data_IF_573191368752
#
_entry.id   IF_573191368752
#
_cell.length_a   1.000
_cell.length_b   1.000
_cell.length_c   1.000
_cell.angle_alpha   90.00
_cell.angle_beta   90.00
_cell.angle_gamma   90.00
#
_symmetry.space_group_name_H-M   'P 1'
#
loop_
_entity.id
_entity.type
_entity.pdbx_description
1 polymer ?
#
# COMPACT_ATOMS: atom_id res chain seq x y z
N UNK A 1 8.16 25.73 18.28
CA UNK A 1 7.52 25.24 16.42
C UNK A 1 6.80 26.00 16.32
N UNK A 2 6.43 26.13 14.91
CA UNK A 2 5.51 26.85 14.37
C UNK A 2 4.43 26.10 13.84
N UNK A 3 3.23 26.69 13.64
CA UNK A 3 1.52 26.26 13.40
C UNK A 3 1.59 25.15 11.86
N UNK A 4 2.72 25.55 11.00
CA UNK A 4 2.39 24.97 10.23
C UNK A 4 2.88 23.55 10.34
N UNK A 5 4.06 23.41 10.70
CA UNK A 5 4.62 22.31 11.12
C UNK A 5 3.64 21.31 11.90
N UNK A 6 3.03 22.01 12.79
CA UNK A 6 2.00 21.03 13.86
C UNK A 6 1.07 20.91 12.53
N UNK A 7 0.65 21.43 11.82
CA UNK A 7 -1.29 21.21 11.24
C UNK A 7 -0.18 20.07 10.01
N UNK A 8 1.16 20.21 9.51
CA UNK A 8 1.60 19.45 8.47
C UNK A 8 2.06 17.91 9.30
N UNK A 9 1.84 18.10 10.91
CA UNK A 9 2.34 16.43 11.76
C UNK A 9 0.77 15.85 11.59
N UNK A 10 -0.20 16.82 11.84
CA UNK A 10 -1.38 16.04 11.93
C UNK A 10 -1.79 15.13 10.22
N UNK A 11 -1.51 15.97 9.31
CA UNK A 11 -1.71 15.53 7.96
C UNK A 11 -0.88 13.86 7.78
N UNK A 12 0.80 14.10 8.13
CA UNK A 12 1.59 12.47 7.88
C UNK A 12 0.83 11.57 9.12
N UNK A 13 0.51 11.94 10.33
CA UNK A 13 0.17 10.95 11.35
C UNK A 13 -1.28 10.29 11.02
N UNK A 14 -1.97 11.05 10.23
CA UNK A 14 -3.87 10.85 9.38
C UNK A 14 -3.01 9.97 8.06
N UNK A 15 -1.99 10.16 7.14
CA UNK A 15 -1.20 9.45 6.15
C UNK A 15 -0.87 7.94 6.97
N UNK A 16 -0.15 7.90 8.30
CA UNK A 16 0.18 6.68 8.58
C UNK A 16 -0.64 5.91 9.01
N UNK A 17 -1.78 6.36 9.97
CA UNK A 17 -2.83 5.97 10.48
C UNK A 17 -3.82 4.74 9.23
N UNK A 18 -4.32 5.55 8.13
CA UNK A 18 -4.64 5.21 6.77
C UNK A 18 -4.20 4.27 6.66
N UNK A 19 -2.82 4.14 6.40
CA UNK A 19 -2.02 2.94 5.81
C UNK A 19 -1.64 1.96 6.85
N UNK A 20 -1.66 2.05 8.50
CA UNK A 20 -1.97 1.01 9.45
C UNK A 20 -3.63 0.62 8.99
N UNK A 21 -4.55 0.88 8.82
CA UNK A 21 -6.21 0.58 8.81
C UNK A 21 -5.72 -0.29 7.44
N UNK A 22 -5.13 0.02 6.05
CA UNK A 22 -5.23 -0.43 4.34
C UNK A 22 -4.63 -1.91 5.22
N UNK A 23 -3.52 -1.74 5.59
CA UNK A 23 -2.27 -3.07 6.10
C UNK A 23 -3.14 -4.47 6.92
N UNK A 24 -3.86 -3.82 7.70
CA UNK A 24 -4.54 -4.47 8.62
C UNK A 24 -5.93 -5.39 7.82
N UNK A 25 -6.45 -4.33 6.99
CA UNK A 25 -7.61 -5.08 6.10
C UNK A 25 -7.13 -5.72 5.07
N UNK A 26 -5.91 -5.32 4.35
CA UNK A 26 -5.88 -6.22 2.71
C UNK A 26 -5.25 -7.32 3.37
N UNK A 27 -4.62 -7.27 4.13
CA UNK A 27 -4.07 -8.95 5.17
C UNK A 27 -5.43 -10.03 5.24
N UNK A 28 -6.22 -8.97 6.07
CA UNK A 28 -7.96 -9.94 5.91
C UNK A 28 -8.50 -10.33 4.35
N UNK A 29 -8.37 -9.26 3.78
CA UNK A 29 -9.12 -8.98 2.74
C UNK A 29 -8.39 -10.49 1.40
N UNK A 30 -6.76 -10.41 1.54
CA UNK A 30 -6.18 -11.38 1.30
C UNK A 30 -6.11 -12.75 1.48
N UNK A 31 -6.32 -12.60 3.16
CA UNK A 31 -6.96 -14.44 3.04
C UNK A 31 -8.18 -14.78 2.77
N UNK A 32 -9.36 -14.07 3.01
CA UNK A 32 -10.40 -14.31 2.99
C UNK A 32 -10.64 -14.53 1.26
N UNK A 33 -10.15 -14.15 0.38
CA UNK A 33 -9.62 -14.42 -0.78
C UNK A 33 -9.52 -15.80 -1.47
N UNK A 34 -8.19 -16.08 -0.79
CA UNK A 34 -7.39 -17.07 -0.72
C UNK A 34 -8.59 -18.93 0.13
N UNK A 35 -8.88 -17.99 1.03
CA UNK A 35 -10.24 -19.55 1.34
C UNK A 35 -11.76 -19.32 0.53
N UNK A 36 -12.01 -18.30 0.05
CA UNK A 36 -13.33 -18.48 -0.58
C UNK A 36 -12.73 -19.19 -2.47
N UNK A 37 -11.55 -18.80 -2.79
CA UNK A 37 -11.03 -19.45 -3.71
C UNK A 37 -10.48 -21.01 -4.14
N UNK A 38 -9.65 -21.37 -2.69
CA UNK A 38 -9.43 -22.66 -2.11
C UNK A 38 -10.30 -23.89 -3.07
N UNK A 39 -11.52 -23.72 -2.68
CA UNK A 39 -12.87 -24.64 -3.60
C UNK A 39 -12.56 -24.89 -4.92
N UNK A 40 -11.62 -24.25 -5.57
CA UNK A 40 -11.61 -24.53 -6.89
C UNK A 40 -10.47 -24.68 -7.43
N UNK A 41 -9.51 -24.78 -6.37
CA UNK A 41 -8.28 -25.10 -6.30
C UNK A 41 -8.05 -26.69 -7.49
N UNK A 42 -8.12 -27.76 -6.65
CA UNK A 42 -8.65 -29.21 -7.55
C UNK A 42 -8.51 -28.90 -8.64
N UNK A 43 -9.53 -28.20 -9.14
CA UNK A 43 -10.13 -28.09 -10.13
C UNK A 43 -9.39 -27.36 -11.52
N UNK A 44 -8.65 -26.34 -11.18
CA UNK A 44 -7.55 -24.82 -11.48
C UNK A 44 -6.10 -26.07 -12.13
N UNK A 45 -5.91 -26.89 -10.84
CA UNK A 45 -4.94 -27.65 -11.05
C UNK A 45 -5.09 -28.96 -11.83
N UNK A 46 -5.80 -29.39 -11.94
CA UNK A 46 -6.35 -30.56 -13.09
C UNK A 46 -6.19 -30.02 -14.43
N UNK A 47 -6.75 -28.77 -15.03
CA UNK A 47 -6.89 -27.71 -16.13
C UNK A 47 -5.85 -27.67 -16.11
N UNK A 48 -4.56 -27.04 -15.05
CA UNK A 48 -3.17 -26.45 -15.95
C UNK A 48 -2.18 -27.33 -15.95
N UNK A 49 -2.82 -29.44 -15.60
CA UNK A 49 -2.31 -29.83 -15.80
C UNK A 49 -2.10 -30.70 -17.60
N UNK A 50 -3.58 -30.87 -17.54
CA UNK A 50 -3.81 -31.08 -18.64
C UNK A 50 -3.57 -29.81 -19.87
N UNK A 51 -3.34 -28.68 -19.74
CA UNK A 51 -3.11 -27.41 -20.65
C UNK A 51 -1.20 -27.88 -20.86
N UNK A 52 -0.44 -27.91 -19.83
CA UNK A 52 0.87 -28.43 -19.90
C UNK A 52 0.88 -29.50 -20.49
N UNK A 53 -0.07 -31.07 -20.63
CA UNK A 53 0.90 -31.96 -21.50
C UNK A 53 0.19 -31.43 -22.92
N UNK A 54 -1.30 -30.92 -23.52
CA UNK A 54 -1.46 -30.41 -24.67
C UNK A 54 -0.12 -29.07 -25.34
N UNK A 55 0.20 -28.46 -24.75
CA UNK A 55 0.61 -27.54 -24.92
C UNK A 55 2.50 -28.17 -25.22
N UNK A 56 3.15 -28.79 -24.30
CA UNK A 56 3.94 -29.92 -24.84
C UNK A 56 3.86 -30.71 -26.31
N UNK A 57 3.17 -31.32 -26.09
CA UNK A 57 2.64 -31.83 -27.18
C UNK A 57 2.50 -31.38 -28.67
N UNK A 58 2.01 -30.01 -28.59
CA UNK A 58 1.88 -29.06 -29.65
C UNK A 58 3.12 -28.54 -29.83
N UNK A 59 4.17 -27.96 -28.62
CA UNK A 59 5.40 -27.47 -29.27
C UNK A 59 6.58 -28.59 -29.72
N UNK A 60 5.99 -29.59 -29.73
CA UNK A 60 6.68 -31.13 -30.34
C UNK A 60 6.54 -30.60 -31.58
N UNK A 61 4.93 -31.21 -31.99
CA UNK A 61 4.75 -31.51 -33.45
C UNK A 61 5.07 -30.14 -34.04
N UNK A 62 4.77 -28.77 -33.74
CA UNK A 62 5.27 -27.88 -34.61
C UNK A 62 6.82 -27.93 -34.71
N UNK A 63 7.52 -28.48 -33.91
CA UNK A 63 9.05 -28.10 -34.07
C UNK A 63 9.48 -29.42 -35.01
N UNK A 64 8.64 -30.39 -34.94
CA UNK A 64 8.98 -31.32 -35.61
C UNK A 64 9.00 -31.17 -37.38
N UNK A 65 7.45 -30.04 -37.41
CA UNK A 65 6.63 -29.50 -38.71
C UNK A 65 7.69 -28.41 -39.30
N UNK A 66 8.69 -27.58 -38.34
CA UNK A 66 9.17 -26.81 -39.05
C UNK A 66 10.85 -27.66 -39.20
N UNK A 67 11.31 -28.50 -38.84
CA UNK A 67 12.59 -29.24 -39.18
C UNK A 67 12.18 -30.28 -40.74
N UNK A 68 10.64 -30.57 -40.88
CA UNK A 68 10.78 -31.11 -41.90
C UNK A 68 10.96 -30.15 -43.10
N UNK A 69 11.33 -30.98 -44.30
CA UNK A 69 11.70 -30.35 -45.63
C UNK A 69 10.90 -30.48 -46.52
N UNK A 70 9.67 -30.73 -46.74
CA UNK A 70 7.97 -30.61 -47.18
C UNK A 70 7.66 -29.64 -46.75
N UNK A 71 7.11 -29.50 -45.42
CA UNK A 71 6.08 -28.80 -44.47
C UNK A 71 6.46 -27.53 -44.27
N UNK A 72 8.01 -27.48 -43.68
CA UNK A 72 8.57 -26.22 -42.93
C UNK A 72 7.31 -25.17 -42.45
N UNK A 73 6.89 -25.54 -41.26
CA UNK A 73 6.49 -24.48 -40.50
C UNK A 73 6.85 -23.53 -39.93
N UNK A 74 6.73 -22.55 -40.19
CA UNK A 74 6.75 -20.97 -40.25
C UNK A 74 6.27 -20.34 -38.61
N UNK A 75 5.25 -20.79 -37.49
CA UNK A 75 5.27 -20.36 -36.40
C UNK A 75 3.62 -19.50 -36.96
N UNK A 76 2.89 -19.23 -35.63
CA UNK A 76 1.65 -18.69 -35.88
C UNK A 76 1.36 -17.96 -34.37
N UNK A 77 1.62 -16.48 -34.22
CA UNK A 77 1.57 -15.21 -33.40
C UNK A 77 0.47 -15.97 -32.28
N UNK A 78 -1.00 -16.02 -33.12
CA UNK A 78 -1.93 -16.77 -31.70
C UNK A 78 -1.87 -17.76 -31.25
N UNK A 79 -0.92 -18.70 -31.55
CA UNK A 79 -1.16 -20.13 -31.42
C UNK A 79 0.05 -19.55 -29.76
N UNK A 80 1.15 -18.93 -30.04
CA UNK A 80 2.52 -18.55 -29.05
C UNK A 80 1.66 -17.62 -28.20
N UNK A 81 1.02 -16.93 -27.89
CA UNK A 81 0.15 -15.74 -27.48
C UNK A 81 -0.90 -16.29 -26.54
N UNK A 82 -1.59 -17.58 -27.10
CA UNK A 82 -2.68 -18.97 -26.62
C UNK A 82 -1.84 -19.62 -25.28
N UNK A 83 -1.12 -19.87 -26.03
CA UNK A 83 0.21 -20.88 -25.16
C UNK A 83 0.80 -20.43 -24.22
N UNK A 84 1.56 -18.65 -24.11
CA UNK A 84 1.84 -17.91 -22.71
C UNK A 84 0.82 -17.42 -21.95
N UNK A 85 -0.38 -17.02 -22.63
CA UNK A 85 -1.77 -17.04 -21.28
C UNK A 85 -1.99 -18.03 -20.40
N UNK A 86 -2.46 -19.37 -21.42
CA UNK A 86 -2.57 -20.24 -20.54
C UNK A 86 -1.55 -21.13 -19.92
N UNK A 87 -0.40 -20.65 -19.71
CA UNK A 87 0.56 -20.94 -19.06
C UNK A 87 0.63 -20.77 -17.54
N UNK A 88 -0.79 -19.78 -17.02
CA UNK A 88 -0.70 -19.42 -15.88
C UNK A 88 -2.71 -19.17 -15.86
N UNK A 89 -3.30 -20.38 -15.57
CA UNK A 89 -4.76 -20.67 -15.58
C UNK A 89 -5.10 -20.10 -14.23
N UNK A 90 -4.63 -20.77 -12.94
CA UNK A 90 -5.06 -20.19 -12.26
C UNK A 90 -4.95 -18.89 -11.70
N UNK A 91 -3.60 -18.10 -12.39
CA UNK A 91 -3.57 -16.91 -11.98
C UNK A 91 -4.95 -15.52 -12.76
N UNK A 92 -4.94 -16.14 -13.92
CA UNK A 92 -5.97 -15.20 -15.01
C UNK A 92 -6.92 -15.80 -14.30
N UNK A 93 -8.08 -16.59 -13.91
CA UNK A 93 -8.76 -16.96 -13.21
C UNK A 93 -9.22 -15.82 -12.19
N UNK A 94 -8.15 -15.88 -11.02
CA UNK A 94 -8.05 -15.30 -9.85
C UNK A 94 -7.88 -13.53 -9.99
N UNK A 95 -7.15 -12.78 -10.62
CA UNK A 95 -7.40 -12.07 -11.21
C UNK A 95 -8.66 -11.40 -11.91
N UNK A 96 -9.20 -12.03 -12.59
CA UNK A 96 -10.28 -11.86 -13.58
C UNK A 96 -11.89 -12.48 -13.00
N UNK A 97 -11.67 -12.35 -11.72
CA UNK A 97 -12.57 -12.58 -10.48
C UNK A 97 -13.33 -11.50 -9.07
N UNK A 98 -14.40 -11.15 -9.60
CA UNK A 98 -14.99 -10.38 -8.87
C UNK A 98 -15.38 -11.51 -7.24
N UNK A 99 -15.52 -10.87 -6.53
CA UNK A 99 -15.33 -11.51 -4.92
C UNK A 99 -16.53 -10.97 -4.43
N UNK A 100 -18.22 -11.28 -4.44
CA UNK A 100 -19.24 -10.11 -4.43
C UNK A 100 -19.64 -10.78 -3.39
N UNK A 101 -19.04 -11.49 -2.25
CA UNK A 101 -19.42 -12.21 -1.23
C UNK A 101 -18.70 -11.59 -0.12
N UNK A 102 -18.79 -12.13 1.12
CA UNK A 102 -17.83 -12.08 2.26
C UNK A 102 -16.32 -11.04 1.91
N UNK A 103 -15.81 -11.07 0.99
CA UNK A 103 -14.87 -10.12 0.85
C UNK A 103 -15.19 -8.55 0.26
N UNK A 104 -16.64 -8.92 -0.55
CA UNK A 104 -16.90 -7.15 -0.83
C UNK A 104 -17.48 -6.97 0.80
N UNK A 105 -17.74 -7.22 1.96
CA UNK A 105 -18.73 -6.94 3.08
C UNK A 105 -16.98 -6.24 3.76
N UNK A 106 -15.84 -7.27 3.53
CA UNK A 106 -14.46 -6.31 4.17
C UNK A 106 -14.20 -5.64 3.60
N UNK A 107 -14.52 -5.01 2.27
CA UNK A 107 -13.75 -3.74 1.72
C UNK A 107 -14.29 -2.89 2.06
N UNK A 108 -16.41 -2.97 2.20
CA UNK A 108 -16.78 -2.41 2.49
C UNK A 108 -16.22 -1.44 4.31
N UNK A 109 -15.83 -2.63 5.11
CA UNK A 109 -16.01 -2.42 6.32
C UNK A 109 -14.66 -1.68 6.55
N UNK A 110 -13.70 -1.88 5.65
CA UNK A 110 -11.90 -0.99 5.25
C UNK A 110 -12.49 0.52 5.04
N UNK A 111 -13.47 0.68 3.65
CA UNK A 111 -13.29 2.00 3.46
C UNK A 111 -14.46 2.74 4.60
N UNK A 112 -15.37 1.78 5.31
CA UNK A 112 -15.85 2.90 6.85
C UNK A 112 -14.91 3.11 7.71
N UNK A 113 -13.80 2.28 8.06
CA UNK A 113 -12.94 2.67 9.16
C UNK A 113 -11.73 3.51 8.26
N UNK A 114 -11.53 3.81 7.16
CA UNK A 114 -10.51 4.56 6.59
C UNK A 114 -11.43 6.45 6.60
N UNK A 115 -12.71 6.56 6.24
CA UNK A 115 -13.78 7.13 6.40
C UNK A 115 -13.83 8.07 7.84
N UNK A 116 -14.22 7.08 8.69
CA UNK A 116 -14.06 7.38 10.24
C UNK A 116 -12.60 8.30 10.94
N UNK A 117 -11.79 7.09 10.53
CA UNK A 117 -10.35 7.92 10.18
C UNK A 117 -10.15 9.32 9.91
N UNK A 118 -10.50 9.50 8.67
CA UNK A 118 -10.29 10.58 8.07
C UNK A 118 -11.42 11.92 8.76
N UNK A 119 -12.55 11.53 8.67
CA UNK A 119 -13.59 12.30 9.53
C UNK A 119 -12.54 12.79 10.96
N UNK A 120 -12.35 11.88 12.37
CA UNK A 120 -11.77 12.24 13.21
C UNK A 120 -10.09 13.29 12.61
N UNK A 121 -9.32 13.13 12.12
CA UNK A 121 -8.39 13.66 11.52
C UNK A 121 -8.53 15.05 11.27
N UNK A 122 -9.64 15.11 10.53
CA UNK A 122 -10.00 16.33 9.77
C UNK A 122 -10.62 17.15 10.66
N UNK A 123 -11.23 16.72 12.10
CA UNK A 123 -11.83 17.40 12.99
C UNK A 123 -10.48 18.08 13.76
N UNK A 124 -9.51 17.24 13.99
CA UNK A 124 -8.25 17.55 15.10
C UNK A 124 -7.80 18.67 14.20
N UNK A 125 -7.62 18.62 12.84
CA UNK A 125 -6.83 19.77 11.73
C UNK A 125 -7.57 20.98 11.78
N UNK A 126 -9.19 20.50 11.85
CA UNK A 126 -9.55 22.14 12.06
C UNK A 126 -9.58 22.72 13.27
N UNK A 127 -9.92 22.05 14.23
CA UNK A 127 -9.50 22.48 15.80
C UNK A 127 -8.18 23.32 15.85
N UNK A 128 -7.30 22.69 15.57
CA UNK A 128 -5.85 23.12 15.53
C UNK A 128 -5.40 24.32 14.80
N UNK A 129 -6.52 24.50 13.52
CA UNK A 129 -6.18 25.75 12.71
C UNK A 129 -6.86 26.47 12.85
N UNK A 130 -7.98 26.89 13.88
CA UNK A 130 -8.40 27.99 14.48
C UNK A 130 -7.78 28.73 15.95
N UNK A 131 -6.86 27.78 16.28
CA UNK A 131 -5.98 28.18 17.31
C UNK A 131 -5.45 29.11 17.39
N UNK A 132 -5.06 30.06 17.98
CA UNK A 132 -4.24 31.52 18.77
C UNK A 132 -2.64 31.43 17.97
N UNK A 133 -2.04 29.71 18.64
CA UNK A 133 -0.72 30.23 18.88
C UNK A 133 0.23 28.26 18.59
N UNK A 134 0.81 28.52 18.07
CA UNK A 134 1.52 27.02 18.26
C UNK A 134 1.55 25.93 19.49
N UNK A 135 1.69 26.73 20.65
CA UNK A 135 1.45 26.20 21.78
C UNK A 135 0.14 26.05 22.27
N UNK A 136 -0.67 26.41 21.82
CA UNK A 136 -1.98 25.54 22.36
C UNK A 136 -2.41 24.73 21.38
N UNK A 137 -1.91 24.17 20.09
CA UNK A 137 -1.80 23.28 19.55
C UNK A 137 -1.37 22.25 19.85
N UNK A 138 0.20 22.45 20.25
CA UNK A 138 0.95 21.57 20.65
C UNK A 138 0.22 20.64 22.39
N UNK A 139 0.27 21.21 22.88
CA UNK A 139 -0.65 21.30 24.65
C UNK A 139 -2.08 20.12 23.95
N UNK A 140 -2.79 20.73 22.82
CA UNK A 140 -3.83 20.06 22.51
C UNK A 140 -3.88 18.64 21.94
N UNK A 141 -2.43 18.47 21.02
CA UNK A 141 -2.52 17.05 20.27
C UNK A 141 -1.58 16.65 21.59
N UNK A 142 -0.92 16.97 22.26
CA UNK A 142 -0.39 16.25 23.39
C UNK A 142 -1.54 15.68 24.49
N UNK A 143 -2.57 16.44 24.63
CA UNK A 143 -3.66 15.91 25.08
C UNK A 143 -4.57 15.05 24.83
N UNK A 144 -4.40 15.16 23.32
CA UNK A 144 -5.26 13.60 22.53
C UNK A 144 -4.50 12.68 22.54
N UNK A 145 -3.02 12.67 23.02
CA UNK A 145 -2.14 11.30 22.95
C UNK A 145 -0.69 11.71 22.11
N UNK A 146 -0.79 12.13 21.25
CA UNK A 146 0.10 12.31 19.66
C UNK A 146 1.12 12.73 20.48
N UNK A 147 2.25 11.78 19.97
CA UNK A 147 3.70 11.97 19.87
C UNK A 147 4.34 13.18 19.36
N UNK A 148 4.84 14.13 19.66
CA UNK A 148 5.05 15.26 19.52
C UNK A 148 6.57 15.76 19.18
N UNK A 149 7.42 14.51 20.28
CA UNK A 149 8.63 14.68 20.52
C UNK A 149 9.39 14.51 19.03
N UNK A 150 9.10 14.26 18.16
CA UNK A 150 10.05 14.24 16.69
C UNK A 150 9.95 16.08 15.78
N UNK A 151 8.82 16.41 16.90
CA UNK A 151 8.87 18.27 16.22
C UNK A 151 9.79 18.65 16.43
N UNK A 152 10.13 18.43 18.62
CA UNK A 152 10.72 19.14 19.44
C UNK A 152 12.58 19.41 18.92
N UNK A 153 12.86 17.99 18.19
CA UNK A 153 14.10 17.52 18.16
C UNK A 153 14.88 17.87 16.79
N UNK A 154 13.57 18.55 15.74
CA UNK A 154 13.80 18.98 14.31
C UNK A 154 14.62 20.27 14.59
N UNK A 155 13.77 20.94 15.66
CA UNK A 155 13.79 22.76 16.01
C UNK A 155 14.74 22.87 16.86
N UNK A 156 15.51 21.94 18.07
CA UNK A 156 16.77 21.80 18.88
C UNK A 156 17.92 22.08 17.52
N UNK A 157 17.71 20.88 16.50
CA UNK A 157 18.91 21.09 15.32
C UNK A 157 18.86 22.62 14.69
N UNK A 158 17.56 22.75 14.48
CA UNK A 158 17.86 24.13 13.53
C UNK A 158 18.26 25.34 14.75
N UNK A 159 17.92 25.59 15.93
CA UNK A 159 18.45 26.36 16.94
C UNK A 159 20.61 26.08 17.01
N UNK A 160 20.99 24.74 16.88
CA UNK A 160 22.07 23.89 17.50
C UNK A 160 23.10 24.98 15.97
N UNK A 161 22.59 25.17 14.51
CA UNK A 161 23.31 25.11 13.74
C UNK A 161 24.12 26.48 13.24
N UNK A 162 23.60 27.90 14.40
CA UNK A 162 23.89 29.05 13.16
C UNK A 162 24.21 29.83 14.70
N UNK A 163 24.67 30.18 15.73
CA UNK A 163 24.88 30.34 16.54
C UNK A 163 26.44 30.54 17.06
N UNK A 164 26.89 31.40 16.60
CA UNK A 164 28.53 31.84 16.98
C UNK A 164 28.22 32.26 18.58
N UNK A 165 28.36 31.40 19.48
CA UNK A 165 28.70 31.94 20.75
C UNK A 165 29.50 32.77 21.56
N UNK A 166 30.64 32.69 20.56
CA UNK A 166 31.72 33.88 21.05
C UNK A 166 31.10 35.74 20.72
N UNK A 167 29.78 35.18 20.16
CA UNK A 167 29.20 37.13 20.34
C UNK A 167 27.97 37.00 20.84
N UNK A 168 27.84 36.56 21.61
CA UNK A 168 26.23 35.97 22.31
C UNK A 168 26.89 36.85 23.62
N UNK A 169 26.66 38.09 24.01
CA UNK A 169 26.74 38.58 25.36
C UNK A 169 25.53 38.37 25.78
N UNK A 170 25.76 37.28 27.19
CA UNK A 170 24.74 36.84 28.30
C UNK A 170 24.79 37.85 29.26
N UNK A 171 24.02 38.97 29.71
CA UNK A 171 24.02 39.65 30.64
C UNK A 171 23.63 39.06 32.03
N UNK A 172 24.54 38.78 32.69
CA UNK A 172 24.75 38.29 34.14
C UNK A 172 25.76 37.44 34.38
N UNK A 173 27.02 37.89 34.85
CA UNK A 173 26.79 38.96 36.34
C UNK A 173 28.25 39.70 36.73
N UNK A 174 28.45 41.16 36.69
CA UNK A 174 29.16 42.06 36.88
C UNK A 174 29.91 41.42 38.19
N UNK A 175 31.03 40.68 38.81
CA UNK A 175 31.87 40.05 39.45
C UNK A 175 33.45 40.14 38.75
#
# INVERSE_FOLDING_TARGET
>A
MNKKDLLNFIERVESKAIKSVEEKWNKQIKAKKDEVFSKYKEKLDMYQSTFNNFSTNLTNLLTDMKEDQEVAYSGHYYINDSLMRLARIEEIVRENSSFNGQVMKLKQARNKEIEEVRFNYKKVYMVSKDMSSAKKIAEYLEGLGFDISTLKEDEMKYLSTDIDKSKLFVCGENH
#
